data_IF_996916926579
#
_entry.id   IF_996916926579
#
_cell.length_a   1.000
_cell.length_b   1.000
_cell.length_c   1.000
_cell.angle_alpha   90.00
_cell.angle_beta   90.00
_cell.angle_gamma   90.00
#
_symmetry.space_group_name_H-M   'P 1'
#
loop_
_entity.id
_entity.type
_entity.pdbx_description
1 polymer ?
#
# COMPACT_ATOMS: atom_id res chain seq x y z
N UNK A 1 4.02 81.08 8.14
CA UNK A 1 5.58 80.92 8.49
C UNK A 1 5.48 79.29 7.75
N UNK A 2 5.00 78.81 6.84
CA UNK A 2 5.14 76.82 6.03
C UNK A 2 7.01 77.11 6.13
N UNK A 3 6.59 75.32 6.67
CA UNK A 3 7.80 74.34 6.86
C UNK A 3 7.64 73.78 5.90
N UNK A 4 8.47 73.76 4.77
CA UNK A 4 8.83 72.46 3.26
C UNK A 4 8.82 71.71 4.76
N UNK A 5 8.40 70.34 4.16
CA UNK A 5 8.57 69.20 4.13
C UNK A 5 9.27 68.06 3.31
N UNK A 6 10.54 68.12 3.10
CA UNK A 6 11.07 67.36 1.49
C UNK A 6 11.03 65.93 1.95
N UNK A 7 10.64 64.63 1.27
CA UNK A 7 10.25 63.70 1.34
C UNK A 7 11.83 63.35 0.42
N UNK A 8 12.46 62.45 1.06
CA UNK A 8 14.13 62.13 0.66
C UNK A 8 13.30 60.90 -0.68
N UNK A 9 13.00 60.80 -1.54
CA UNK A 9 12.94 60.14 -2.62
C UNK A 9 14.66 59.14 -2.50
N UNK A 10 14.16 57.82 -2.17
CA UNK A 10 15.45 56.62 -2.59
C UNK A 10 16.11 56.87 -3.70
N UNK A 11 17.38 56.89 -4.22
CA UNK A 11 18.15 56.88 -5.21
C UNK A 11 17.94 55.48 -5.99
N UNK A 12 17.88 55.45 -7.44
CA UNK A 12 17.18 54.78 -8.05
C UNK A 12 18.53 53.32 -8.12
N UNK A 13 19.59 53.21 -7.20
CA UNK A 13 20.54 52.79 -6.94
C UNK A 13 20.12 51.74 -5.77
N UNK A 14 19.45 52.24 -4.91
CA UNK A 14 19.11 51.36 -3.55
C UNK A 14 17.76 50.73 -3.89
N UNK A 15 16.99 51.27 -4.58
CA UNK A 15 15.96 50.26 -4.94
C UNK A 15 16.87 49.14 -5.90
N UNK A 16 17.99 49.28 -6.82
CA UNK A 16 17.91 47.87 -7.64
C UNK A 16 19.08 47.49 -6.61
N UNK A 17 19.60 47.58 -5.70
CA UNK A 17 20.27 46.85 -4.85
C UNK A 17 19.15 45.86 -3.86
N UNK A 18 18.12 46.71 -3.80
CA UNK A 18 17.45 45.56 -3.05
C UNK A 18 16.48 44.48 -4.21
N UNK A 19 16.09 44.91 -5.56
CA UNK A 19 15.53 44.15 -6.20
C UNK A 19 16.89 42.77 -6.89
N UNK A 20 18.34 43.02 -6.61
CA UNK A 20 18.95 42.15 -6.66
C UNK A 20 19.16 40.94 -5.84
N UNK A 21 18.74 40.66 -5.14
CA UNK A 21 19.13 39.67 -3.72
C UNK A 21 18.15 38.94 -3.77
N UNK A 22 17.03 38.91 -4.96
CA UNK A 22 15.92 37.69 -4.55
C UNK A 22 15.89 36.43 -6.00
N UNK A 23 16.97 36.47 -6.92
CA UNK A 23 16.67 35.60 -8.19
C UNK A 23 17.91 34.78 -8.74
N UNK A 24 19.35 34.92 -7.43
CA UNK A 24 20.35 33.86 -8.06
C UNK A 24 20.32 33.01 -6.73
N UNK A 25 19.74 31.77 -6.62
CA UNK A 25 19.47 30.56 -5.93
C UNK A 25 20.45 29.76 -6.97
N UNK A 26 21.42 29.88 -7.01
CA UNK A 26 22.35 28.62 -7.46
C UNK A 26 22.16 27.27 -6.22
N UNK A 27 22.89 26.31 -7.14
CA UNK A 27 22.58 25.53 -6.10
C UNK A 27 23.20 25.27 -4.68
N UNK A 28 22.32 25.23 -3.86
CA UNK A 28 22.50 26.17 -2.89
C UNK A 28 23.36 25.18 -2.06
N UNK A 29 24.52 25.93 -1.25
CA UNK A 29 25.37 25.09 -0.50
C UNK A 29 24.65 24.27 0.35
N UNK A 30 25.01 22.69 0.42
CA UNK A 30 24.98 22.02 1.55
C UNK A 30 24.83 21.97 2.45
N UNK A 31 23.49 22.30 3.42
CA UNK A 31 23.68 22.51 4.56
C UNK A 31 23.93 21.53 5.49
N UNK A 32 24.86 21.78 6.37
CA UNK A 32 25.02 20.32 7.74
C UNK A 32 23.96 19.97 8.56
N UNK A 33 23.08 19.01 7.91
CA UNK A 33 22.61 18.52 8.38
C UNK A 33 22.21 17.21 9.11
N UNK A 34 21.66 17.64 10.42
CA UNK A 34 21.39 16.59 11.72
C UNK A 34 21.53 15.71 10.85
N UNK A 35 22.06 14.14 10.86
CA UNK A 35 21.83 13.05 10.66
C UNK A 35 20.28 12.25 11.10
N UNK A 36 20.06 12.94 12.81
CA UNK A 36 18.50 12.64 13.07
C UNK A 36 17.25 13.38 12.43
N UNK A 37 17.66 14.36 11.51
CA UNK A 37 16.72 15.02 10.79
C UNK A 37 16.73 14.64 9.97
N UNK A 38 17.50 14.34 9.03
CA UNK A 38 17.91 14.15 7.59
C UNK A 38 16.50 13.74 6.85
N UNK A 39 16.02 13.32 5.85
CA UNK A 39 15.36 12.63 4.93
C UNK A 39 15.79 11.57 4.95
N UNK A 40 17.00 10.74 4.79
CA UNK A 40 17.55 9.34 5.24
C UNK A 40 16.96 8.67 6.32
N UNK A 41 17.08 9.53 7.46
CA UNK A 41 16.83 8.97 8.71
C UNK A 41 15.56 8.80 9.00
N UNK A 42 14.43 9.82 8.78
CA UNK A 42 13.33 10.17 8.65
C UNK A 42 12.53 8.69 7.78
N UNK A 43 13.53 8.53 6.60
CA UNK A 43 13.13 7.34 5.26
C UNK A 43 12.78 6.14 6.26
N UNK A 44 13.97 5.97 6.85
CA UNK A 44 14.38 4.34 7.63
C UNK A 44 13.22 4.43 9.09
N UNK A 45 12.95 5.64 9.76
CA UNK A 45 11.85 5.61 10.75
C UNK A 45 10.52 5.07 10.45
N UNK A 46 10.19 5.31 9.17
CA UNK A 46 9.21 5.46 8.82
C UNK A 46 8.88 4.19 7.60
N UNK A 47 10.39 3.46 7.04
CA UNK A 47 10.09 1.98 6.90
C UNK A 47 9.95 0.94 7.76
N UNK A 48 10.65 1.42 8.73
CA UNK A 48 10.07 0.62 10.28
C UNK A 48 8.88 0.21 10.77
N UNK A 49 8.37 1.44 10.91
CA UNK A 49 6.99 1.34 10.82
C UNK A 49 6.48 0.35 10.39
N UNK A 50 6.38 0.95 9.10
CA UNK A 50 5.70 -0.27 7.84
C UNK A 50 6.25 -1.51 7.79
N UNK A 51 7.43 -1.79 8.27
CA UNK A 51 7.64 -3.09 8.55
C UNK A 51 6.79 -4.01 9.88
N UNK A 52 6.93 -2.82 10.89
CA UNK A 52 6.52 -3.20 12.22
C UNK A 52 4.63 -3.82 12.13
N UNK A 53 4.14 -2.77 11.46
CA UNK A 53 2.87 -2.66 11.45
C UNK A 53 1.94 -3.22 10.13
N UNK A 54 2.31 -2.73 9.28
CA UNK A 54 1.56 -3.47 8.01
C UNK A 54 2.26 -4.82 7.44
N UNK A 55 3.78 -4.85 8.07
CA UNK A 55 4.42 -6.18 7.43
C UNK A 55 4.33 -6.84 8.06
N UNK A 56 4.37 -7.22 9.29
CA UNK A 56 3.98 -8.15 10.11
C UNK A 56 2.40 -8.59 10.00
N UNK A 57 1.48 -7.89 9.85
CA UNK A 57 0.31 -8.24 9.76
C UNK A 57 0.11 -8.83 8.57
N UNK A 58 1.15 -8.79 7.11
CA UNK A 58 0.99 -9.45 5.98
C UNK A 58 1.46 -10.33 6.32
N UNK A 59 2.50 -10.72 7.45
CA UNK A 59 2.92 -12.19 7.79
C UNK A 59 1.76 -13.15 8.25
N UNK A 60 1.10 -12.31 9.30
CA UNK A 60 -0.16 -13.03 10.37
C UNK A 60 -1.02 -13.76 8.85
N UNK A 61 -1.50 -12.98 8.04
CA UNK A 61 -2.67 -13.09 7.29
C UNK A 61 -2.00 -14.35 5.87
N UNK A 62 -0.67 -14.22 5.56
CA UNK A 62 0.19 -15.44 5.00
C UNK A 62 0.22 -16.19 5.51
N UNK A 63 -0.04 -16.68 6.78
CA UNK A 63 -0.38 -18.41 7.37
C UNK A 63 -1.32 -18.75 7.25
N UNK A 64 -2.17 -18.18 6.62
CA UNK A 64 -3.45 -18.72 5.98
C UNK A 64 -4.99 -18.44 7.03
N UNK A 65 -5.68 -18.44 7.19
CA UNK A 65 -6.49 -18.43 8.67
C UNK A 65 -6.32 -17.74 9.47
N UNK A 66 -5.14 -16.64 9.36
CA UNK A 66 -4.73 -15.69 10.85
C UNK A 66 -3.52 -17.04 11.79
N UNK A 67 -3.67 -18.36 11.08
CA UNK A 67 -2.85 -19.35 12.01
C UNK A 67 -3.67 -20.63 12.56
N UNK A 68 -5.11 -20.40 12.12
CA UNK A 68 -5.87 -21.14 12.37
C UNK A 68 -6.30 -21.90 11.40
N UNK A 69 -6.98 -23.07 11.13
CA UNK A 69 -7.27 -24.35 10.22
C UNK A 69 -8.28 -23.73 9.48
N UNK A 70 -9.15 -22.68 10.16
CA UNK A 70 -10.64 -22.89 9.65
C UNK A 70 -10.27 -20.83 9.68
N UNK A 71 -10.82 -20.18 7.98
CA UNK A 71 -10.23 -19.16 7.81
C UNK A 71 -11.47 -18.12 8.54
N UNK A 72 -12.68 -18.79 8.38
CA UNK A 72 -13.96 -18.25 8.26
C UNK A 72 -13.88 -16.72 9.08
N UNK A 73 -13.79 -17.28 10.62
CA UNK A 73 -13.60 -15.23 11.12
C UNK A 73 -12.57 -14.90 11.30
N UNK A 74 -11.40 -14.90 10.90
CA UNK A 74 -10.31 -14.35 10.84
C UNK A 74 -10.70 -13.36 9.42
N UNK A 75 -11.57 -14.04 8.15
CA UNK A 75 -11.73 -13.46 6.93
C UNK A 75 -13.21 -12.34 7.27
N UNK A 76 -13.85 -12.87 8.05
CA UNK A 76 -14.93 -11.69 8.83
C UNK A 76 -13.93 -10.53 9.56
N UNK A 77 -12.90 -10.75 10.20
CA UNK A 77 -12.19 -9.83 10.84
C UNK A 77 -11.45 -8.92 9.99
N UNK A 78 -10.83 -9.68 8.87
CA UNK A 78 -10.69 -8.67 7.98
C UNK A 78 -11.16 -8.22 6.93
N UNK A 79 -12.65 -8.34 6.35
CA UNK A 79 -13.16 -7.78 6.18
C UNK A 79 -13.66 -6.28 6.84
N UNK A 80 -14.15 -6.53 8.19
CA UNK A 80 -14.38 -5.43 8.92
C UNK A 80 -13.44 -4.40 9.04
N UNK A 81 -11.58 -4.58 9.20
CA UNK A 81 -10.69 -4.45 9.15
C UNK A 81 -10.71 -3.52 8.08
N UNK A 82 -10.95 -4.18 6.56
CA UNK A 82 -10.71 -2.89 5.39
C UNK A 82 -12.35 -2.38 5.08
N UNK A 83 -13.33 -2.90 5.53
CA UNK A 83 -14.68 -1.53 5.89
C UNK A 83 -14.28 -0.21 6.39
N UNK A 84 -13.43 -0.36 7.61
CA UNK A 84 -13.13 0.73 8.36
C UNK A 84 -12.07 1.12 7.82
N UNK A 85 -11.03 0.52 7.18
CA UNK A 85 -9.55 1.15 6.12
C UNK A 85 -10.20 2.21 5.38
N UNK A 86 -11.49 2.10 5.16
CA UNK A 86 -12.21 2.94 3.86
C UNK A 86 -12.52 4.04 4.72
N UNK A 87 -13.21 4.18 5.49
CA UNK A 87 -13.78 5.13 6.52
C UNK A 87 -12.22 5.91 7.19
N UNK A 88 -11.60 5.39 7.76
CA UNK A 88 -10.76 5.97 8.52
C UNK A 88 -9.80 6.97 7.67
N UNK A 89 -9.29 6.37 6.33
CA UNK A 89 -8.45 6.74 5.63
C UNK A 89 -8.86 8.55 5.17
N UNK A 90 -10.63 8.78 5.10
CA UNK A 90 -11.14 10.10 5.21
C UNK A 90 -10.58 10.96 6.30
N UNK A 91 -11.09 10.50 7.54
CA UNK A 91 -10.62 10.82 8.76
C UNK A 91 -9.38 11.21 9.30
N UNK A 92 -7.94 10.34 9.05
CA UNK A 92 -6.76 10.67 9.12
C UNK A 92 -6.39 12.11 8.68
N UNK A 93 -7.09 12.28 7.34
CA UNK A 93 -6.91 14.15 6.48
C UNK A 93 -7.11 15.09 8.00
N UNK A 94 -8.58 14.57 8.64
CA UNK A 94 -8.90 15.70 9.64
C UNK A 94 -7.68 15.76 10.89
N UNK A 95 -7.69 13.94 11.20
CA UNK A 95 -6.92 14.26 12.31
C UNK A 95 -5.42 14.94 11.81
N UNK A 96 -4.19 14.73 11.01
CA UNK A 96 -3.31 15.56 10.88
C UNK A 96 -3.35 16.91 10.89
N UNK A 97 -4.63 17.78 10.68
CA UNK A 97 -4.99 19.29 10.99
C UNK A 97 -4.75 19.62 12.53
N UNK A 98 -5.60 18.78 13.08
CA UNK A 98 -5.42 18.84 14.78
C UNK A 98 -4.52 18.25 15.75
N UNK A 99 -3.82 17.45 15.29
CA UNK A 99 -2.39 16.51 15.88
C UNK A 99 -1.10 16.48 15.45
N UNK A 100 -0.66 16.91 13.93
CA UNK A 100 -0.56 16.97 12.80
C UNK A 100 0.34 15.97 12.47
N UNK A 101 0.97 15.24 11.69
CA UNK A 101 1.41 14.08 10.64
C UNK A 101 2.17 13.23 11.83
N UNK A 102 3.21 13.32 12.67
CA UNK A 102 4.12 12.69 12.88
C UNK A 102 2.81 11.67 14.23
N UNK A 103 1.96 12.70 14.86
CA UNK A 103 0.95 11.87 15.72
C UNK A 103 0.02 11.13 15.41
N UNK A 104 -0.41 11.43 14.30
CA UNK A 104 -1.36 10.67 13.43
C UNK A 104 -0.70 9.69 12.59
N UNK A 105 0.14 9.39 12.29
CA UNK A 105 1.48 8.30 11.95
C UNK A 105 1.39 7.11 13.45
N UNK A 106 1.82 7.62 14.94
CA UNK A 106 1.48 6.96 15.60
C UNK A 106 0.58 6.78 16.17
N UNK A 107 -0.32 7.31 15.67
CA UNK A 107 -1.96 6.36 16.52
C UNK A 107 -2.39 5.75 15.30
N UNK A 108 -1.82 5.51 14.16
CA UNK A 108 -2.29 4.82 13.02
C UNK A 108 -1.72 3.35 12.83
N UNK A 109 -0.57 3.30 13.84
CA UNK A 109 0.50 2.20 14.25
C UNK A 109 -0.35 1.24 15.40
N UNK A 110 -1.12 1.85 16.63
CA UNK A 110 -1.77 1.28 17.47
C UNK A 110 -2.70 -0.06 17.39
N UNK A 111 -3.10 0.66 16.35
CA UNK A 111 -4.63 -0.82 16.01
C UNK A 111 -3.72 -2.35 15.94
N UNK A 112 -2.50 -2.31 15.42
CA UNK A 112 -2.09 -3.59 14.80
C UNK A 112 -2.11 -4.36 16.17
N UNK A 113 -1.16 -4.21 17.16
CA UNK A 113 -0.72 -4.98 18.14
C UNK A 113 -2.26 -5.62 19.09
N UNK A 114 -3.04 -5.22 19.26
CA UNK A 114 -4.51 -5.38 19.58
C UNK A 114 -4.91 -6.74 18.76
N UNK A 115 -4.94 -6.40 17.83
CA UNK A 115 -5.86 -7.51 16.30
C UNK A 115 -4.85 -8.47 16.44
N UNK A 116 -3.52 -8.69 16.56
CA UNK A 116 -2.54 -9.52 16.76
C UNK A 116 -2.60 -10.25 17.85
N UNK A 117 -2.91 -10.10 19.26
CA UNK A 117 -3.17 -10.05 20.40
C UNK A 117 -5.31 -10.93 20.36
N UNK A 118 -5.75 -10.17 19.80
CA UNK A 118 -7.27 -10.75 18.99
C UNK A 118 -6.70 -12.34 18.60
N UNK A 119 -6.23 -12.25 17.76
CA UNK A 119 -5.66 -14.14 17.18
C UNK A 119 -5.25 -15.06 18.28
N UNK A 120 -4.12 -14.29 18.90
CA UNK A 120 -3.49 -15.48 20.06
C UNK A 120 -4.50 -15.71 21.22
N UNK A 121 -5.75 -15.17 21.59
CA UNK A 121 -6.41 -15.33 22.54
C UNK A 121 -7.42 -16.02 22.17
N UNK A 122 -7.41 -16.28 20.81
CA UNK A 122 -8.65 -17.05 20.08
C UNK A 122 -8.12 -18.43 20.04
N UNK A 123 -6.93 -18.14 19.43
CA UNK A 123 -6.40 -19.49 19.55
C UNK A 123 -6.11 -20.29 20.49
N UNK A 124 -5.82 -19.71 21.73
CA UNK A 124 -5.37 -19.98 22.88
C UNK A 124 -6.96 -20.55 24.06
N UNK A 125 -7.50 -19.39 23.78
CA UNK A 125 -8.58 -19.48 24.63
C UNK A 125 -10.44 -19.63 23.74
N UNK A 126 -10.53 -19.32 22.82
CA UNK A 126 -11.49 -19.61 21.48
C UNK A 126 -12.22 -18.09 21.78
N UNK A 127 -11.62 -17.04 22.01
CA UNK A 127 -12.59 -15.96 22.12
C UNK A 127 -12.28 -15.38 20.48
N UNK A 128 -14.07 -14.88 20.46
CA UNK A 128 -14.37 -14.17 19.18
C UNK A 128 -13.98 -13.39 19.57
N UNK A 129 -14.92 -12.17 20.09
CA UNK A 129 -15.35 -11.03 20.31
C UNK A 129 -13.96 -10.19 20.07
N UNK A 130 -12.86 -10.48 20.93
CA UNK A 130 -11.29 -9.69 20.87
C UNK A 130 -10.98 -9.89 19.57
N UNK A 131 -10.89 -10.98 18.87
CA UNK A 131 -10.69 -10.73 17.16
C UNK A 131 -11.20 -9.86 16.48
N UNK A 132 -12.57 -9.40 16.54
CA UNK A 132 -13.30 -8.80 16.19
C UNK A 132 -13.05 -7.29 16.09
N UNK A 133 -12.80 -6.65 17.57
CA UNK A 133 -12.69 -5.77 18.42
C UNK A 133 -11.24 -5.10 17.50
N UNK A 134 -10.15 -5.97 17.84
CA UNK A 134 -9.15 -6.23 17.57
C UNK A 134 -8.90 -5.80 15.87
N UNK A 135 -9.76 -6.15 14.95
CA UNK A 135 -9.70 -5.96 13.90
C UNK A 135 -10.61 -4.47 13.23
N UNK A 136 -11.09 -4.41 14.69
CA UNK A 136 -11.80 -2.64 14.48
C UNK A 136 -11.06 -1.78 14.74
N UNK A 137 -10.27 -1.97 15.46
CA UNK A 137 -8.84 -1.34 15.96
C UNK A 137 -8.02 -1.05 14.79
N UNK A 138 -7.64 -2.46 14.19
CA UNK A 138 -6.79 -2.25 13.22
C UNK A 138 -7.03 -1.87 12.17
N UNK A 139 -8.23 -1.76 11.51
CA UNK A 139 -9.29 -1.07 10.10
C UNK A 139 -9.09 0.72 10.43
N UNK A 140 -9.09 0.63 11.89
CA UNK A 140 -9.09 2.24 12.42
C UNK A 140 -7.87 2.98 11.76
N UNK A 141 -6.84 2.34 12.66
CA UNK A 141 -5.36 2.65 12.59
C UNK A 141 -4.96 2.15 11.46
N UNK A 142 -5.14 1.55 10.51
CA UNK A 142 -4.17 0.99 9.10
C UNK A 142 -5.20 2.11 8.38
N UNK A 143 -6.31 2.66 8.04
CA UNK A 143 -6.37 3.90 7.22
C UNK A 143 -5.46 5.19 7.48
N UNK A 144 -5.17 5.60 8.87
CA UNK A 144 -4.59 6.45 9.54
C UNK A 144 -3.58 6.70 8.59
N UNK A 145 -2.89 5.42 8.69
CA UNK A 145 -1.61 5.21 9.38
C UNK A 145 -1.26 5.16 7.42
N UNK A 146 -1.99 4.47 6.43
CA UNK A 146 -1.80 4.66 5.26
C UNK A 146 -1.43 6.02 4.24
N UNK A 147 -2.53 6.81 4.88
CA UNK A 147 -2.76 8.29 4.42
C UNK A 147 -1.74 8.72 5.01
N UNK A 148 -1.31 8.71 6.74
CA UNK A 148 -0.07 9.72 7.09
C UNK A 148 1.13 9.31 6.48
N UNK A 149 1.47 7.60 6.09
CA UNK A 149 2.64 7.46 5.81
C UNK A 149 2.83 7.74 4.16
N UNK A 150 1.90 7.84 3.46
CA UNK A 150 1.47 8.56 1.89
C UNK A 150 2.45 9.77 2.06
N UNK A 151 1.35 10.63 2.76
CA UNK A 151 1.65 12.27 2.71
C UNK A 151 2.85 12.05 2.97
N UNK A 152 3.92 11.16 4.54
CA UNK A 152 5.31 11.54 4.64
C UNK A 152 5.84 11.13 3.45
N UNK A 153 5.89 10.31 2.75
CA UNK A 153 6.79 9.63 1.88
C UNK A 153 6.67 10.24 0.30
N UNK A 154 5.45 11.61 0.01
CA UNK A 154 5.55 12.11 -0.93
C UNK A 154 6.22 13.72 -0.45
N UNK A 155 6.06 13.89 0.47
CA UNK A 155 6.52 15.34 1.18
C UNK A 155 8.13 15.28 1.60
N UNK A 156 8.35 14.58 2.59
CA UNK A 156 9.55 14.82 3.56
C UNK A 156 11.10 14.57 1.90
N UNK A 157 10.75 14.00 1.03
CA UNK A 157 12.02 13.88 0.60
C UNK A 157 12.32 15.09 -0.48
N UNK A 158 13.59 15.47 -1.28
CA UNK A 158 13.67 15.76 -2.04
C UNK A 158 12.82 15.96 -3.61
N UNK A 159 12.26 16.72 -4.72
CA UNK A 159 11.59 16.06 -5.63
C UNK A 159 12.86 15.08 -6.17
N UNK A 160 13.99 15.17 -6.05
CA UNK A 160 15.05 14.29 -7.12
C UNK A 160 15.18 12.87 -6.62
N UNK A 161 15.16 12.93 -5.12
CA UNK A 161 14.96 11.84 -4.46
C UNK A 161 13.37 10.84 -4.23
N UNK A 162 12.36 10.95 -4.54
CA UNK A 162 11.09 10.56 -4.14
C UNK A 162 10.61 9.48 -4.69
N UNK A 163 11.35 8.79 -5.73
CA UNK A 163 11.36 7.56 -6.53
C UNK A 163 12.48 6.65 -5.63
N UNK A 164 13.34 7.52 -5.06
CA UNK A 164 14.05 6.42 -3.98
C UNK A 164 13.46 6.15 -2.61
N UNK A 165 13.10 7.00 -2.12
CA UNK A 165 12.49 7.20 -0.98
C UNK A 165 11.72 6.80 -0.72
N UNK A 166 10.66 6.07 -2.33
CA UNK A 166 9.26 5.72 -1.69
C UNK A 166 9.88 3.79 -2.20
N UNK A 167 10.53 3.83 -2.95
CA UNK A 167 11.50 2.18 -3.24
C UNK A 167 11.90 1.82 -1.79
N UNK A 168 12.81 2.55 -1.28
CA UNK A 168 13.04 2.34 0.11
C UNK A 168 12.21 2.04 1.33
N UNK A 169 11.24 2.47 1.07
CA UNK A 169 10.17 2.65 2.10
C UNK A 169 9.26 1.65 1.76
N UNK A 170 9.30 1.01 0.92
CA UNK A 170 8.22 0.09 0.19
C UNK A 170 8.89 -1.37 0.49
N UNK A 171 10.33 -1.19 0.96
CA UNK A 171 10.90 -2.42 1.08
C UNK A 171 10.53 -2.70 2.28
N UNK A 172 10.52 -2.32 3.16
CA UNK A 172 10.67 -2.27 4.02
C UNK A 172 9.34 -3.29 4.65
N UNK A 173 7.71 -3.07 3.98
CA UNK A 173 6.54 -3.67 4.14
C UNK A 173 6.98 -5.02 3.98
N UNK A 174 7.72 -5.47 2.99
CA UNK A 174 7.83 -7.20 1.85
C UNK A 174 8.57 -7.59 2.93
N UNK A 175 9.86 -6.33 3.85
CA UNK A 175 10.93 -7.09 4.52
C UNK A 175 10.03 -7.43 5.85
N UNK A 176 9.31 -6.95 6.41
CA UNK A 176 8.43 -7.24 7.09
C UNK A 176 7.40 -8.62 7.25
N UNK A 177 7.03 -9.01 5.91
CA UNK A 177 6.07 -9.76 5.66
C UNK A 177 7.18 -11.04 5.54
N UNK A 178 9.02 -11.06 4.88
CA UNK A 178 9.82 -12.21 5.45
C UNK A 178 10.40 -12.25 6.40
N UNK A 179 10.11 -11.36 7.34
CA UNK A 179 10.62 -11.41 8.79
C UNK A 179 9.39 -12.50 9.48
N UNK A 180 8.25 -12.27 9.60
CA UNK A 180 7.42 -12.50 10.20
C UNK A 180 6.97 -13.94 9.73
N UNK A 181 7.19 -14.13 8.16
CA UNK A 181 7.66 -15.83 7.89
C UNK A 181 8.72 -16.33 8.22
N UNK A 182 9.50 -16.09 8.39
CA UNK A 182 10.80 -16.41 8.90
C UNK A 182 10.66 -16.87 10.23
N UNK A 183 10.44 -16.33 10.88
CA UNK A 183 10.02 -15.96 12.25
C UNK A 183 8.60 -17.52 12.96
N UNK A 184 7.83 -17.46 11.72
CA UNK A 184 7.02 -18.56 11.71
C UNK A 184 7.42 -20.26 11.54
N UNK A 185 7.89 -19.96 10.32
CA UNK A 185 8.58 -20.91 9.91
C UNK A 185 9.72 -21.77 10.76
N UNK A 186 10.91 -20.50 11.52
CA UNK A 186 11.59 -21.04 12.76
C UNK A 186 10.78 -22.25 13.67
N UNK A 187 9.70 -21.52 14.16
CA UNK A 187 8.84 -21.83 15.19
C UNK A 187 7.88 -23.25 14.93
N UNK A 188 7.76 -23.68 13.90
CA UNK A 188 6.70 -24.16 12.99
C UNK A 188 6.89 -25.61 12.17
N UNK A 189 8.47 -25.33 11.82
CA UNK A 189 9.43 -26.32 10.74
C UNK A 189 9.11 -27.79 11.56
N UNK A 190 8.71 -28.45 12.58
CA UNK A 190 8.37 -29.55 12.91
C UNK A 190 6.70 -29.85 13.17
N UNK A 191 5.74 -29.16 13.15
CA UNK A 191 4.66 -28.97 12.61
C UNK A 191 4.08 -29.55 11.58
N UNK A 192 3.88 -31.03 10.74
CA UNK A 192 3.64 -31.67 10.11
C UNK A 192 2.00 -31.85 9.51
N UNK A 193 0.93 -31.52 10.62
CA UNK A 193 0.04 -31.74 10.24
C UNK A 193 -1.14 -30.19 10.04
N UNK A 194 -2.47 -30.22 9.72
CA UNK A 194 -2.95 -29.34 10.15
C UNK A 194 -3.27 -29.10 11.63
N UNK A 195 -3.81 -27.76 11.70
CA UNK A 195 -4.24 -27.27 12.54
C UNK A 195 -4.03 -25.85 12.89
N UNK A 196 -3.55 -25.59 14.46
CA UNK A 196 -2.56 -24.38 15.13
C UNK A 196 -1.64 -24.04 14.55
N UNK A 197 -1.45 -22.65 14.64
CA UNK A 197 0.31 -22.58 14.26
C UNK A 197 0.10 -21.98 16.03
N UNK A 198 1.71 -22.36 16.57
CA UNK A 198 2.47 -22.23 17.29
C UNK A 198 2.17 -20.89 18.45
N UNK A 199 1.36 -21.04 19.69
CA UNK A 199 1.36 -19.47 20.38
C UNK A 199 2.71 -18.52 20.21
N UNK A 200 3.77 -19.11 20.08
CA UNK A 200 4.98 -17.81 20.04
C UNK A 200 5.20 -17.45 19.29
N UNK A 201 4.54 -17.70 18.07
CA UNK A 201 4.18 -16.94 16.90
C UNK A 201 3.77 -15.38 17.11
N UNK A 202 2.43 -15.75 17.54
CA UNK A 202 1.97 -14.38 17.92
C UNK A 202 2.34 -13.48 19.20
N UNK A 203 2.73 -13.96 19.81
CA UNK A 203 3.90 -13.64 21.42
C UNK A 203 4.87 -12.71 20.43
N UNK A 204 5.50 -13.31 19.47
CA UNK A 204 6.49 -12.79 19.03
C UNK A 204 5.78 -11.38 18.09
N UNK A 205 4.88 -11.58 17.20
CA UNK A 205 3.99 -10.40 16.42
C UNK A 205 3.57 -9.26 17.37
N UNK A 206 2.70 -9.72 18.23
CA UNK A 206 2.60 -8.84 19.49
C UNK A 206 3.31 -7.82 19.80
N UNK A 207 4.82 -8.42 20.26
CA UNK A 207 5.78 -7.59 20.90
C UNK A 207 6.52 -6.81 19.51
N UNK A 208 6.94 -7.44 18.45
CA UNK A 208 6.95 -6.36 17.21
C UNK A 208 6.22 -5.37 16.73
N UNK A 209 4.75 -5.73 16.91
CA UNK A 209 3.90 -4.50 16.57
C UNK A 209 3.51 -3.48 17.18
N UNK A 210 3.95 -3.86 18.80
CA UNK A 210 3.96 -2.84 20.20
C UNK A 210 4.84 -1.67 19.79
N UNK A 211 6.14 -2.32 19.34
CA UNK A 211 7.25 -1.52 19.24
C UNK A 211 7.11 -0.26 18.03
N UNK A 212 5.97 -0.59 17.24
CA UNK A 212 5.66 0.81 16.27
C UNK A 212 5.36 1.55 16.55
N UNK A 213 4.73 2.61 17.54
CA UNK A 213 4.08 3.59 18.04
C UNK A 213 5.26 3.77 18.94
N UNK A 214 6.31 2.85 19.57
CA UNK A 214 7.75 3.50 19.78
C UNK A 214 8.83 4.31 19.21
N UNK A 215 8.69 3.68 17.75
CA UNK A 215 9.91 3.83 16.80
C UNK A 215 8.90 5.07 16.49
N UNK A 216 7.93 5.14 15.92
CA UNK A 216 7.11 6.34 15.10
C UNK A 216 8.26 7.85 15.97
N UNK A 217 7.74 7.44 17.56
CA UNK A 217 8.26 8.60 18.23
C UNK A 217 9.83 9.45 17.88
N UNK A 218 10.58 8.80 17.16
CA UNK A 218 11.60 8.84 16.23
C UNK A 218 11.52 9.62 15.37
N UNK A 219 10.41 10.27 14.51
CA UNK A 219 9.76 10.27 13.52
C UNK A 219 10.02 12.08 13.56
N UNK A 220 10.94 12.86 12.98
CA UNK A 220 10.81 14.16 12.91
C UNK A 220 9.47 14.78 12.56
N UNK A 221 8.89 15.91 13.14
CA UNK A 221 8.11 16.84 12.74
C UNK A 221 8.12 17.76 11.52
N UNK A 222 7.49 17.72 10.63
CA UNK A 222 7.76 18.00 9.08
C UNK A 222 8.71 19.38 9.55
N UNK A 223 8.10 20.39 10.11
CA UNK A 223 9.07 21.72 10.55
C UNK A 223 10.35 21.73 11.11
N UNK A 224 10.86 20.05 11.45
CA UNK A 224 11.88 20.16 11.68
C UNK A 224 12.93 18.81 10.83
N UNK A 225 12.81 18.40 9.91
CA UNK A 225 13.30 17.57 8.83
C UNK A 225 14.00 18.76 8.02
N UNK A 226 15.07 18.48 8.03
CA UNK A 226 16.57 19.12 7.14
C UNK A 226 16.76 18.40 5.60
N UNK A 227 16.17 18.78 4.64
CA UNK A 227 16.48 18.71 3.81
C UNK A 227 17.76 19.54 2.94
N UNK A 228 18.26 18.46 1.96
CA UNK A 228 20.00 18.82 1.77
C UNK A 228 19.55 20.38 0.77
N UNK A 229 18.60 20.28 0.04
CA UNK A 229 18.11 21.49 -0.93
C UNK A 229 17.92 22.81 0.49
N UNK A 230 17.89 22.75 1.51
CA UNK A 230 17.28 23.74 2.61
C UNK A 230 15.59 24.05 2.36
N UNK A 231 15.15 23.72 1.46
CA UNK A 231 13.79 24.03 1.09
C UNK A 231 12.82 23.43 2.70
N UNK A 232 11.96 23.93 3.38
CA UNK A 232 11.52 23.93 4.45
C UNK A 232 10.15 22.55 3.63
N UNK A 233 9.69 21.71 4.51
CA UNK A 233 8.73 20.59 4.06
C UNK A 233 7.48 21.29 4.28
N UNK A 234 6.35 21.23 3.20
CA UNK A 234 5.14 21.68 2.87
C UNK A 234 4.11 20.44 2.74
N UNK A 235 3.67 20.26 3.42
CA UNK A 235 2.57 18.97 3.69
C UNK A 235 1.08 20.38 2.60
N UNK A 236 1.14 19.50 1.77
CA UNK A 236 -0.59 20.23 1.21
C UNK A 236 -1.72 19.94 1.59
N UNK A 237 -1.67 18.63 2.63
CA UNK A 237 -3.01 18.43 2.78
C UNK A 237 -3.53 19.21 4.28
N UNK A 238 -2.54 20.57 4.65
CA UNK A 238 -2.99 21.09 5.85
C UNK A 238 -3.72 22.42 4.82
N UNK A 239 -3.58 22.63 3.45
CA UNK A 239 -4.09 23.78 3.26
C UNK A 239 -6.00 24.10 2.45
N UNK A 240 -6.44 22.70 2.10
CA UNK A 240 -7.58 22.61 2.03
C UNK A 240 -8.69 21.65 2.86
N UNK A 241 -9.72 22.15 1.95
CA UNK A 241 -11.24 21.97 2.70
C UNK A 241 -11.54 20.58 2.57
N UNK A 242 -11.54 19.89 3.88
CA UNK A 242 -11.55 17.73 3.29
C UNK A 242 -12.93 17.88 2.64
N UNK A 243 -14.36 18.34 2.63
CA UNK A 243 -15.33 18.54 2.04
C UNK A 243 -15.33 18.59 0.38
N UNK A 244 -14.25 19.69 0.28
CA UNK A 244 -13.64 19.97 -1.37
C UNK A 244 -12.81 18.71 -1.88
N UNK A 245 -12.11 18.44 -1.04
CA UNK A 245 -10.80 17.73 -1.21
C UNK A 245 -12.06 16.12 -1.59
N UNK A 246 -12.88 15.95 -1.02
CA UNK A 246 -13.83 14.30 -1.05
C UNK A 246 -14.65 14.80 -2.38
N UNK A 247 -15.51 15.82 -2.47
CA UNK A 247 -16.12 15.86 -3.67
C UNK A 247 -15.08 16.38 -4.86
N UNK A 248 -13.63 16.56 -5.18
CA UNK A 248 -12.98 16.39 -5.93
C UNK A 248 -12.75 14.97 -6.46
N UNK A 249 -12.49 14.19 -5.21
CA UNK A 249 -11.89 12.50 -5.28
C UNK A 249 -13.45 11.82 -6.12
N UNK A 250 -14.72 12.12 -5.57
CA UNK A 250 -15.27 11.57 -6.14
C UNK A 250 -16.33 11.95 -7.62
N UNK A 251 -15.65 13.27 -7.83
CA UNK A 251 -15.90 13.57 -9.28
C UNK A 251 -14.98 12.58 -9.94
N UNK A 252 -13.91 12.51 -10.12
CA UNK A 252 -12.41 11.94 -10.34
C UNK A 252 -13.03 10.52 -10.75
N UNK A 253 -13.55 10.11 -9.14
CA UNK A 253 -14.12 8.39 -9.28
C UNK A 253 -14.97 8.22 -10.12
N UNK A 254 -15.61 9.01 -10.29
CA UNK A 254 -16.89 8.93 -11.61
C UNK A 254 -16.48 9.30 -12.97
N UNK A 255 -15.02 9.67 -13.28
CA UNK A 255 -14.67 9.99 -14.96
C UNK A 255 -14.81 8.00 -15.90
N UNK A 256 -15.43 8.51 -16.31
CA UNK A 256 -14.87 7.08 -17.11
C UNK A 256 -14.23 6.16 -17.26
N UNK A 257 -12.54 7.33 -17.07
CA UNK A 257 -11.65 6.12 -17.50
C UNK A 257 -11.20 5.56 -16.16
N UNK A 258 -11.35 5.91 -14.81
CA UNK A 258 -11.01 5.28 -13.42
C UNK A 258 -12.52 4.39 -13.26
N UNK A 259 -13.75 4.80 -13.95
CA UNK A 259 -14.46 3.30 -13.55
C UNK A 259 -14.15 2.16 -14.96
N UNK A 260 -13.47 2.47 -15.30
CA UNK A 260 -13.07 1.30 -16.60
C UNK A 260 -12.49 0.79 -15.80
N UNK A 261 -11.33 1.12 -14.64
CA UNK A 261 -10.26 0.38 -14.10
C UNK A 261 -10.88 -0.06 -13.04
N UNK A 262 -12.02 0.18 -12.61
CA UNK A 262 -12.15 -0.26 -11.18
C UNK A 262 -12.39 -2.00 -11.29
N UNK A 263 -12.63 -2.81 -12.53
CA UNK A 263 -12.60 -4.02 -12.47
C UNK A 263 -11.88 -4.72 -12.23
N UNK A 264 -10.42 -4.09 -12.54
CA UNK A 264 -9.00 -4.58 -12.80
C UNK A 264 -8.51 -4.50 -11.51
N UNK A 265 -8.95 -3.12 -10.84
CA UNK A 265 -8.39 -2.81 -9.54
C UNK A 265 -9.30 -4.37 -8.25
N UNK A 266 -10.33 -4.70 -8.34
CA UNK A 266 -11.23 -5.17 -7.49
C UNK A 266 -10.55 -6.54 -8.27
N UNK A 267 -10.14 -7.26 -9.09
CA UNK A 267 -9.98 -8.82 -9.50
C UNK A 267 -8.17 -8.84 -8.90
N UNK A 268 -7.88 -7.88 -9.08
CA UNK A 268 -6.44 -7.67 -8.68
C UNK A 268 -5.81 -7.86 -7.30
N UNK A 269 -6.86 -7.39 -6.35
CA UNK A 269 -6.83 -7.56 -4.37
C UNK A 269 -7.93 -8.54 -3.94
N UNK A 270 -8.77 -8.67 -4.60
CA UNK A 270 -9.96 -9.77 -4.60
C UNK A 270 -9.24 -11.17 -4.09
N UNK A 271 -8.12 -11.37 -4.95
CA UNK A 271 -7.28 -12.48 -4.44
C UNK A 271 -6.64 -12.87 -3.16
N UNK A 272 -6.12 -12.10 -2.52
CA UNK A 272 -5.71 -12.01 -1.74
C UNK A 272 -6.75 -13.08 -0.93
N UNK A 273 -7.66 -12.28 -0.38
CA UNK A 273 -8.57 -13.45 0.37
C UNK A 273 -8.93 -14.93 0.33
N UNK A 274 -8.39 -15.42 -1.31
CA UNK A 274 -8.49 -16.48 -2.43
C UNK A 274 -7.33 -17.47 -1.73
N UNK A 275 -5.98 -16.32 -1.94
CA UNK A 275 -4.81 -17.36 -1.91
C UNK A 275 -4.45 -17.54 -0.19
N UNK A 276 -4.94 -16.65 0.66
CA UNK A 276 -4.80 -17.21 2.17
C UNK A 276 -5.72 -18.08 2.33
N UNK A 277 -6.87 -18.05 2.17
CA UNK A 277 -7.82 -19.06 2.59
C UNK A 277 -7.52 -20.16 1.72
N UNK A 278 -7.09 -20.77 0.61
CA UNK A 278 -6.60 -21.69 0.01
C UNK A 278 -5.37 -21.81 0.87
N UNK A 279 -4.43 -21.31 1.44
CA UNK A 279 -3.30 -21.76 1.85
C UNK A 279 -4.12 -22.44 3.60
N UNK A 280 -4.19 -21.82 4.18
CA UNK A 280 -5.00 -22.09 5.33
C UNK A 280 -5.79 -23.19 5.73
N UNK A 281 -6.66 -23.66 4.42
CA UNK A 281 -7.63 -24.63 4.03
C UNK A 281 -6.87 -25.76 3.75
N UNK A 282 -5.94 -26.15 2.96
CA UNK A 282 -5.65 -27.09 2.48
C UNK A 282 -4.00 -27.48 2.70
N UNK A 283 -3.07 -27.28 3.66
CA UNK A 283 -1.63 -27.29 4.12
C UNK A 283 -1.07 -27.55 5.23
N UNK A 284 -1.07 -28.00 5.70
CA UNK A 284 0.01 -28.42 6.76
C UNK A 284 0.57 -27.51 7.38
N UNK A 285 0.62 -27.26 8.66
CA UNK A 285 1.19 -25.71 9.71
C UNK A 285 2.36 -25.51 9.18
N UNK A 286 3.26 -26.60 9.01
CA UNK A 286 4.71 -26.25 8.75
C UNK A 286 4.57 -25.67 7.19
N UNK A 287 4.29 -26.15 6.34
CA UNK A 287 3.47 -25.74 4.83
C UNK A 287 2.90 -24.45 4.58
N UNK A 288 2.31 -24.24 5.29
CA UNK A 288 1.50 -22.95 5.78
C UNK A 288 2.98 -22.09 6.29
N UNK A 289 3.54 -22.00 7.48
CA UNK A 289 4.69 -21.47 7.40
C UNK A 289 5.58 -21.44 6.20
N UNK A 290 6.27 -22.09 5.44
CA UNK A 290 7.03 -21.94 4.24
C UNK A 290 6.22 -21.27 3.37
N UNK A 291 5.11 -21.09 2.89
CA UNK A 291 4.51 -20.35 2.58
C UNK A 291 4.43 -18.61 2.88
N UNK A 292 4.20 -18.66 4.18
CA UNK A 292 4.72 -17.25 4.07
C UNK A 292 5.86 -16.65 4.09
N UNK A 293 6.39 -17.26 4.55
CA UNK A 293 7.42 -17.12 4.20
C UNK A 293 8.27 -16.52 2.59
N UNK A 294 8.10 -17.66 1.58
CA UNK A 294 7.70 -17.80 0.36
C UNK A 294 7.47 -16.40 -0.68
N UNK A 295 6.07 -16.40 -0.28
CA UNK A 295 5.38 -15.08 -0.36
C UNK A 295 6.01 -13.82 -0.66
N UNK A 296 6.31 -13.52 0.51
CA UNK A 296 7.26 -12.53 0.78
C UNK A 296 8.60 -12.20 -0.10
N UNK A 297 9.55 -13.39 -0.34
CA UNK A 297 10.59 -13.98 -1.52
C UNK A 297 10.05 -13.58 -3.14
N UNK A 298 8.59 -14.20 -2.94
CA UNK A 298 8.37 -14.21 -4.71
C UNK A 298 7.60 -13.06 -4.71
N UNK A 299 6.76 -11.91 -3.75
CA UNK A 299 6.64 -10.84 -4.35
C UNK A 299 7.85 -9.55 -4.39
N UNK A 300 9.39 -9.86 -3.32
CA UNK A 300 10.22 -9.29 -4.15
C UNK A 300 10.87 -9.54 -5.01
N UNK A 301 11.36 -10.63 -5.81
CA UNK A 301 11.51 -10.86 -6.82
C UNK A 301 10.81 -10.48 -8.39
N UNK A 302 9.48 -10.74 -8.00
CA UNK A 302 8.31 -10.56 -9.15
C UNK A 302 8.23 -8.88 -9.09
N UNK A 303 8.14 -8.42 -7.91
CA UNK A 303 7.73 -6.54 -8.16
C UNK A 303 8.91 -6.10 -8.57
N UNK A 304 10.26 -6.48 -8.37
CA UNK A 304 11.94 -5.85 -9.02
C UNK A 304 11.55 -6.32 -10.61
N UNK A 305 11.56 -7.55 -11.10
CA UNK A 305 11.05 -7.64 -12.14
C UNK A 305 10.13 -6.86 -13.18
N UNK A 306 8.99 -6.67 -12.47
CA UNK A 306 8.05 -5.79 -13.19
C UNK A 306 8.21 -4.19 -13.18
N UNK A 307 8.99 -4.14 -12.24
CA UNK A 307 9.48 -2.42 -11.63
C UNK A 307 10.72 -1.80 -12.93
N UNK A 308 11.30 -3.35 -13.24
CA UNK A 308 12.48 -3.57 -14.20
C UNK A 308 12.15 -3.21 -15.77
N UNK A 309 10.82 -4.24 -15.56
CA UNK A 309 10.04 -3.95 -17.16
C UNK A 309 9.50 -2.54 -17.32
N UNK A 310 8.89 -2.08 -16.84
CA UNK A 310 8.27 -0.50 -16.73
C UNK A 310 8.88 0.75 -16.50
N UNK A 311 9.98 0.35 -16.46
CA UNK A 311 11.23 1.54 -16.82
C UNK A 311 12.44 1.01 -17.55
N UNK A 312 12.26 0.39 -18.13
CA UNK A 312 13.01 0.22 -19.32
C UNK A 312 13.18 1.08 -20.56
N UNK A 313 13.91 2.03 -20.42
CA UNK A 313 13.36 3.30 -21.18
C UNK A 313 13.99 2.71 -23.29
N UNK A 314 14.62 1.23 -23.05
CA UNK A 314 14.50 1.28 -24.73
C UNK A 314 13.54 0.73 -25.24
N UNK A 315 12.08 0.68 -24.85
CA UNK A 315 10.96 -0.05 -24.86
C UNK A 315 9.60 1.70 -25.02
N UNK A 316 8.86 2.17 -26.07
CA UNK A 316 8.19 2.75 -25.57
C UNK A 316 6.89 2.69 -24.35
N UNK A 317 6.30 3.49 -24.15
CA UNK A 317 5.28 3.96 -22.71
C UNK A 317 4.37 2.60 -23.34
N UNK A 318 4.17 3.14 -24.49
CA UNK A 318 3.18 2.27 -24.92
C UNK A 318 3.23 0.95 -25.13
N UNK A 319 4.22 0.18 -25.42
CA UNK A 319 5.11 -1.12 -25.67
C UNK A 319 5.30 -1.55 -24.30
N UNK A 320 5.81 -1.23 -23.11
CA UNK A 320 5.73 -1.30 -21.78
C UNK A 320 4.48 -1.47 -21.38
N UNK A 321 3.53 -0.50 -21.36
CA UNK A 321 2.37 -0.93 -20.54
C UNK A 321 1.48 -1.67 -21.53
N UNK A 322 1.45 -1.92 -22.33
CA UNK A 322 0.72 -3.38 -23.12
C UNK A 322 1.53 -4.31 -23.13
N UNK A 323 2.61 -4.58 -22.98
CA UNK A 323 3.06 -5.72 -22.69
C UNK A 323 3.41 -6.33 -21.29
N UNK A 324 3.31 -5.40 -20.15
CA UNK A 324 2.81 -5.74 -19.07
C UNK A 324 1.41 -6.07 -18.62
N UNK A 325 0.36 -5.62 -19.60
CA UNK A 325 -0.43 -6.26 -19.18
C UNK A 325 -1.08 -7.27 -19.41
N UNK A 326 -0.57 -7.64 -21.38
CA UNK A 326 -1.04 -8.75 -21.91
C UNK A 326 -0.25 -10.05 -21.25
N UNK A 327 0.91 -9.84 -20.44
CA UNK A 327 2.18 -10.37 -19.55
C UNK A 327 0.98 -11.13 -18.02
N UNK A 328 0.90 -10.29 -17.92
CA UNK A 328 0.06 -10.18 -16.52
C UNK A 328 -1.43 -10.99 -16.69
N UNK A 329 -1.85 -10.70 -17.27
CA UNK A 329 -3.44 -10.74 -17.80
C UNK A 329 -3.74 -12.26 -17.84
N UNK A 330 -2.46 -12.47 -19.31
CA UNK A 330 -2.08 -14.00 -19.52
C UNK A 330 -2.23 -14.93 -18.97
N UNK A 331 -0.77 -14.56 -18.05
CA UNK A 331 -0.63 -15.80 -17.06
C UNK A 331 -1.31 -16.29 -16.14
N UNK A 332 -2.42 -14.88 -15.36
CA UNK A 332 -3.48 -14.85 -14.27
C UNK A 332 -4.46 -16.26 -15.01
N UNK A 333 -4.77 -15.81 -16.57
CA UNK A 333 -6.06 -16.54 -16.71
C UNK A 333 -5.38 -17.88 -17.04
N UNK A 334 -4.45 -17.97 -16.89
CA UNK A 334 -4.06 -19.54 -16.69
C UNK A 334 -4.07 -20.21 -15.61
N UNK A 335 -3.44 -19.26 -14.57
CA UNK A 335 -3.17 -20.24 -13.27
C UNK A 335 -5.21 -20.02 -12.54
N UNK A 336 -5.83 -19.01 -13.06
CA UNK A 336 -7.16 -19.25 -12.84
C UNK A 336 -8.08 -20.57 -13.28
N UNK A 337 -7.79 -20.93 -14.55
CA UNK A 337 -8.30 -22.58 -15.01
C UNK A 337 -7.27 -23.34 -14.49
N UNK A 338 -6.30 -23.31 -14.03
CA UNK A 338 -5.36 -24.41 -13.22
C UNK A 338 -6.66 -24.40 -11.65
N UNK A 339 -6.52 -23.14 -11.22
CA UNK A 339 -6.84 -23.03 -9.94
C UNK A 339 -7.92 -23.79 -10.21
N UNK A 340 -9.18 -23.23 -10.57
CA UNK A 340 -10.29 -23.87 -10.96
C UNK A 340 -10.61 -25.46 -10.51
N UNK A 341 -9.80 -26.03 -11.48
CA UNK A 341 -9.60 -27.78 -11.51
C UNK A 341 -9.31 -27.94 -10.26
N UNK A 342 -8.12 -27.58 -9.62
CA UNK A 342 -7.61 -27.91 -8.59
C UNK A 342 -8.38 -27.82 -7.16
N UNK A 343 -9.12 -26.81 -6.87
CA UNK A 343 -9.97 -26.31 -5.65
C UNK A 343 -11.33 -27.23 -5.89
N UNK A 344 -11.71 -27.48 -6.99
CA UNK A 344 -13.04 -28.61 -7.43
C UNK A 344 -12.43 -29.65 -6.90
N UNK A 345 -11.32 -30.19 -7.47
CA UNK A 345 -10.85 -31.79 -6.33
C UNK A 345 -10.31 -31.70 -5.38
N UNK A 346 -9.70 -30.62 -4.48
CA UNK A 346 -9.83 -30.31 -3.38
C UNK A 346 -11.17 -30.05 -2.28
N UNK A 347 -12.27 -29.45 -2.80
CA UNK A 347 -13.26 -29.62 -2.32
C UNK A 347 -14.16 -30.78 -2.22
N UNK A 348 -13.59 -31.57 -3.11
CA UNK A 348 -13.96 -33.93 -2.86
C UNK A 348 -13.18 -34.44 -1.84
N UNK A 349 -11.63 -34.23 -2.22
CA UNK A 349 -11.00 -35.23 -1.13
C UNK A 349 -10.33 -34.60 0.03
N UNK A 350 -10.76 -33.00 0.28
CA UNK A 350 -10.73 -32.40 1.44
C UNK A 350 -8.76 -32.96 2.20
N UNK A 351 -7.91 -32.62 0.77
CA UNK A 351 -6.79 -33.06 1.09
C UNK A 351 -6.00 -31.56 2.04
N UNK A 352 -4.93 -32.45 3.09
CA UNK A 352 -4.06 -31.47 3.82
C UNK A 352 -2.44 -31.35 3.52
N UNK A 353 -2.21 -30.93 2.57
CA UNK A 353 -0.43 -31.70 2.40
C UNK A 353 0.00 -31.35 3.17
N UNK A 354 0.83 -31.63 3.29
CA UNK A 354 2.36 -31.22 3.98
C UNK A 354 3.64 -31.31 2.91
N UNK A 355 4.92 -30.54 3.11
CA UNK A 355 5.35 -30.52 2.09
C UNK A 355 6.57 -31.91 1.26
N UNK A 356 6.38 -32.71 2.54
CA UNK A 356 6.84 -33.97 1.90
C UNK A 356 5.73 -35.61 0.96
N UNK A 357 4.79 -34.19 1.30
CA UNK A 357 3.39 -35.43 0.45
C UNK A 357 3.48 -35.51 -1.07
N UNK A 358 2.92 -36.67 -1.61
CA UNK A 358 2.94 -36.89 -2.94
C UNK A 358 1.62 -35.72 -3.70
N UNK A 359 1.64 -34.59 -4.47
CA UNK A 359 0.50 -33.48 -4.69
C UNK A 359 1.43 -32.77 -4.36
N UNK A 360 1.78 -32.08 -3.10
CA UNK A 360 1.84 -30.89 -2.35
C UNK A 360 2.34 -29.91 -3.75
N UNK A 361 3.43 -30.08 -4.45
CA UNK A 361 3.70 -28.94 -5.23
C UNK A 361 2.79 -28.41 -5.87
N UNK A 362 1.70 -28.98 -6.73
CA UNK A 362 0.96 -28.83 -7.59
C UNK A 362 0.16 -27.55 -6.93
N UNK A 363 -0.71 -27.97 -5.13
CA UNK A 363 -1.42 -27.02 -4.85
C UNK A 363 -0.50 -25.69 -4.09
N UNK A 364 1.10 -25.79 -4.00
CA UNK A 364 2.05 -24.87 -3.16
C UNK A 364 2.68 -24.23 -4.66
N UNK A 365 2.71 -24.38 -5.56
CA UNK A 365 3.00 -24.11 -6.82
C UNK A 365 1.74 -22.84 -7.21
N UNK A 366 0.76 -23.47 -7.63
CA UNK A 366 -0.20 -22.56 -7.46
C UNK A 366 -0.65 -21.26 -6.61
N UNK A 367 -0.37 -21.53 -5.45
CA UNK A 367 0.12 -20.78 -4.72
C UNK A 367 0.93 -19.30 -4.33
N UNK A 368 1.88 -19.97 -4.88
CA UNK A 368 3.29 -19.07 -5.36
C UNK A 368 2.75 -17.89 -6.44
N UNK A 369 2.05 -18.83 -7.38
CA UNK A 369 2.11 -17.97 -8.32
C UNK A 369 0.50 -17.19 -8.54
N UNK A 370 -0.30 -17.40 -7.50
CA UNK A 370 -1.04 -16.43 -7.23
C UNK A 370 -0.32 -15.05 -6.91
N UNK A 371 0.57 -15.62 -5.84
CA UNK A 371 1.19 -14.20 -4.70
C UNK A 371 1.77 -13.45 -6.20
N UNK A 372 2.98 -14.01 -7.08
CA UNK A 372 3.14 -13.09 -7.93
C UNK A 372 1.83 -12.59 -8.51
N UNK A 373 1.20 -12.94 -9.48
CA UNK A 373 -0.38 -12.62 -9.91
C UNK A 373 -0.24 -11.34 -9.10
N UNK A 374 -0.58 -11.26 -7.61
CA UNK A 374 -0.75 -9.94 -7.20
C UNK A 374 0.10 -9.20 -6.76
N UNK A 375 1.21 -9.63 -6.71
CA UNK A 375 2.41 -8.36 -7.39
C UNK A 375 2.76 -8.04 -8.30
N UNK A 376 2.56 -8.55 -9.16
CA UNK A 376 2.09 -7.99 -10.77
C UNK A 376 0.99 -7.19 -11.06
N UNK A 377 0.05 -7.62 -10.37
CA UNK A 377 -1.17 -6.72 -10.62
C UNK A 377 -1.02 -5.21 -9.99
N UNK A 378 -0.45 -5.42 -8.77
CA UNK A 378 -0.06 -4.46 -7.48
C UNK A 378 0.71 -3.25 -8.06
N UNK A 379 2.12 -3.84 -8.72
CA UNK A 379 2.81 -2.55 -9.43
C UNK A 379 2.58 -2.30 -10.69
N UNK A 380 1.70 -2.62 -11.47
CA UNK A 380 1.38 -2.71 -12.95
C UNK A 380 -0.15 -1.64 -12.46
N UNK A 381 -0.55 -1.88 -12.04
CA UNK A 381 -2.21 -0.79 -10.91
C UNK A 381 -1.28 0.88 -11.14
N UNK A 382 -0.32 0.60 -9.64
CA UNK A 382 0.16 2.18 -9.38
C UNK A 382 0.92 3.22 -10.57
N UNK A 383 1.36 1.41 -11.46
CA UNK A 383 2.44 2.35 -12.85
C UNK A 383 0.82 2.98 -13.74
N UNK A 384 -0.14 2.19 -13.92
CA UNK A 384 -1.16 2.28 -14.82
C UNK A 384 -1.66 3.71 -14.27
N UNK A 385 -2.25 3.75 -12.87
CA UNK A 385 -2.56 5.12 -12.03
C UNK A 385 -2.13 6.65 -12.10
N UNK A 386 -0.66 6.25 -12.14
CA UNK A 386 0.23 7.55 -12.00
C UNK A 386 0.21 8.15 -13.72
N UNK A 387 0.09 6.97 -14.95
CA UNK A 387 -0.14 7.75 -16.14
C UNK A 387 -1.36 8.43 -16.51
N UNK A 388 -2.52 7.86 -15.82
CA UNK A 388 -3.64 8.22 -15.88
C UNK A 388 -3.91 9.94 -15.03
N UNK A 389 -3.09 10.26 -14.76
CA UNK A 389 -2.58 11.50 -13.86
C UNK A 389 -2.71 12.75 -14.60
N UNK A 390 -3.45 13.87 -14.81
CA UNK A 390 -3.45 15.28 -15.95
C UNK A 390 -2.07 16.00 -14.79
N UNK A 391 -2.06 16.34 -13.52
CA UNK A 391 -0.76 17.16 -13.05
C UNK A 391 -1.17 15.99 -11.53
N UNK A 392 -0.17 16.73 -10.90
CA UNK A 392 0.66 16.04 -9.75
C UNK A 392 -0.49 16.01 -8.42
N UNK A 393 -1.25 16.59 -8.58
CA UNK A 393 -2.04 17.03 -7.69
C UNK A 393 -3.65 15.98 -7.33
N UNK A 394 -3.79 15.38 -9.37
CA UNK A 394 -4.48 14.16 -9.45
C UNK A 394 -3.85 12.79 -9.12
N UNK A 395 -2.49 12.93 -9.07
CA UNK A 395 -1.83 11.42 -8.92
C UNK A 395 -2.12 11.02 -7.11
N UNK A 396 -1.94 12.32 -6.63
CA UNK A 396 -2.50 12.15 -4.81
C UNK A 396 -3.96 11.34 -4.80
N UNK A 397 -4.74 11.86 -5.43
CA UNK A 397 -5.92 11.56 -5.66
C UNK A 397 -6.52 10.10 -6.13
N UNK A 398 -5.88 10.24 -7.11
CA UNK A 398 -5.81 8.89 -7.97
C UNK A 398 -4.96 7.90 -6.80
N UNK A 399 -4.10 7.85 -6.89
CA UNK A 399 -3.40 7.06 -5.65
C UNK A 399 -4.43 6.96 -4.00
N UNK A 400 -5.25 7.82 -3.98
CA UNK A 400 -5.97 7.48 -2.87
C UNK A 400 -7.06 6.50 -3.25
N UNK A 401 -8.06 7.30 -4.16
CA UNK A 401 -9.05 6.11 -5.02
C UNK A 401 -8.53 4.85 -5.34
N UNK A 402 -7.50 4.75 -5.89
CA UNK A 402 -7.00 3.49 -5.74
C UNK A 402 -6.99 2.56 -4.55
N UNK A 403 -6.39 3.15 -3.78
CA UNK A 403 -6.31 2.48 -2.11
C UNK A 403 -7.52 2.58 -1.81
N UNK A 404 -8.88 3.10 -1.78
CA UNK A 404 -10.20 2.99 -1.23
C UNK A 404 -10.83 2.11 -1.79
N UNK A 405 -10.67 2.09 -3.19
CA UNK A 405 -11.57 1.08 -4.48
C UNK A 405 -10.74 -0.39 -4.09
N UNK A 406 -9.71 -0.66 -4.06
CA UNK A 406 -8.69 -1.73 -3.38
C UNK A 406 -9.04 -2.37 -2.03
N UNK A 407 -9.19 -1.66 -0.73
CA UNK A 407 -9.79 -1.78 0.45
C UNK A 407 -11.70 -2.11 0.33
N UNK A 408 -11.98 -1.47 -0.44
CA UNK A 408 -13.34 -2.00 -0.37
C UNK A 408 -13.45 -3.32 -1.36
N UNK A 409 -12.48 -3.53 -2.27
CA UNK A 409 -12.91 -4.97 -2.94
C UNK A 409 -12.57 -6.36 -2.31
N UNK A 410 -11.12 -5.84 -1.07
CA UNK A 410 -10.60 -6.65 -0.23
C UNK A 410 -11.90 -6.87 0.81
N UNK A 411 -12.43 -5.91 1.76
CA UNK A 411 -13.47 -5.62 2.14
C UNK A 411 -15.10 -7.34 2.13
N UNK A 412 -15.27 -6.99 0.47
CA UNK A 412 -15.92 -7.91 -0.01
C UNK A 412 -15.29 -9.55 -0.47
N UNK A 413 -13.98 -9.52 -0.53
CA UNK A 413 -13.43 -10.71 -1.01
C UNK A 413 -13.09 -11.48 0.56
N UNK A 414 -12.90 -10.88 1.47
CA UNK A 414 -12.84 -11.36 2.92
C UNK A 414 -14.21 -11.70 3.20
N UNK A 415 -15.39 -11.00 3.47
CA UNK A 415 -16.70 -11.07 3.61
C UNK A 415 -17.22 -12.72 3.12
N UNK A 416 -17.09 -12.24 1.92
CA UNK A 416 -17.38 -13.95 1.28
C UNK A 416 -16.72 -14.80 1.90
N UNK A 417 -15.42 -14.56 2.13
CA UNK A 417 -14.67 -15.79 2.39
C UNK A 417 -15.11 -16.33 3.95
N UNK A 418 -15.36 -15.42 4.61
CA UNK A 418 -16.12 -15.70 5.96
C UNK A 418 -17.34 -16.92 6.06
N UNK A 419 -17.66 -17.17 4.43
CA UNK A 419 -18.73 -18.23 4.34
C UNK A 419 -17.82 -19.55 3.84
N UNK A 420 -18.17 -20.53 4.63
CA UNK A 420 -17.92 -21.85 4.03
C UNK A 420 -17.28 -22.26 2.58
N UNK A 421 -18.49 -22.05 1.89
CA UNK A 421 -18.59 -22.54 0.43
C UNK A 421 -17.53 -21.61 -0.72
N UNK A 422 -17.56 -20.43 0.05
CA UNK A 422 -16.89 -19.04 -0.47
C UNK A 422 -15.65 -19.14 -0.21
N UNK A 423 -14.68 -19.58 0.69
CA UNK A 423 -13.62 -19.73 1.37
C UNK A 423 -12.77 -21.04 0.40
N UNK A 424 -13.64 -22.07 0.04
CA UNK A 424 -12.97 -23.41 -0.16
C UNK A 424 -12.92 -23.05 -1.41
N UNK A 425 -14.34 -22.42 -2.25
CA UNK A 425 -14.47 -22.95 -3.83
C UNK A 425 -14.45 -21.21 -4.58
N UNK A 426 -15.40 -20.82 -3.68
CA UNK A 426 -16.86 -19.77 -4.45
C UNK A 426 -15.81 -18.53 -4.67
N UNK A 427 -14.68 -18.27 -4.25
CA UNK A 427 -13.80 -16.97 -4.43
C UNK A 427 -13.29 -17.36 -5.35
N UNK A 428 -12.59 -18.38 -5.77
CA UNK A 428 -11.89 -19.11 -6.73
C UNK A 428 -12.82 -18.71 -8.25
N UNK A 429 -13.79 -19.27 -8.22
CA UNK A 429 -14.47 -19.07 -9.23
C UNK A 429 -15.46 -17.32 -9.51
N UNK A 430 -15.78 -16.81 -8.51
CA UNK A 430 -15.97 -15.42 -8.63
C UNK A 430 -14.82 -14.83 -8.95
N UNK A 431 -13.41 -14.97 -8.55
CA UNK A 431 -12.20 -13.96 -9.20
C UNK A 431 -12.39 -14.25 -9.90
N UNK A 432 -12.22 -15.77 -10.99
CA UNK A 432 -12.10 -15.70 -11.73
C UNK A 432 -12.36 -15.22 -13.10
N UNK A 433 -14.01 -15.10 -12.92
CA UNK A 433 -15.19 -14.29 -13.72
C UNK A 433 -15.34 -12.76 -13.57
N UNK A 434 -14.41 -12.25 -12.05
CA UNK A 434 -13.94 -10.68 -12.55
C UNK A 434 -12.49 -10.63 -12.84
N UNK A 435 -12.01 -11.87 -12.93
CA UNK A 435 -11.07 -11.40 -14.01
C UNK A 435 -11.34 -11.34 -15.60
N UNK A 436 -12.15 -11.78 -15.72
CA UNK A 436 -12.15 -11.93 -17.54
C UNK A 436 -13.32 -10.75 -17.53
N UNK A 437 -14.28 -10.41 -16.60
CA UNK A 437 -14.96 -9.09 -16.90
C UNK A 437 -13.98 -7.62 -17.03
N UNK A 438 -12.70 -7.67 -16.15
CA UNK A 438 -12.14 -6.53 -15.87
C UNK A 438 -11.02 -6.66 -17.31
N UNK A 439 -10.65 -7.84 -18.03
CA UNK A 439 -10.12 -7.72 -19.32
C UNK A 439 -10.46 -6.49 -20.55
N UNK A 440 -11.76 -6.68 -21.00
CA UNK A 440 -12.20 -5.61 -22.16
C UNK A 440 -11.96 -4.16 -21.12
N UNK A 441 -12.82 -3.61 -20.19
CA UNK A 441 -12.85 -2.66 -19.48
C UNK A 441 -11.36 -1.78 -19.40
N UNK A 442 -10.51 -2.46 -18.89
CA UNK A 442 -9.06 -1.92 -18.60
C UNK A 442 -8.57 -1.93 -19.84
N UNK A 443 -8.33 -2.88 -20.84
CA UNK A 443 -7.71 -2.47 -22.07
C UNK A 443 -8.35 -1.22 -22.60
N UNK A 444 -10.01 -0.89 -22.75
CA UNK A 444 -10.21 0.47 -23.17
C UNK A 444 -9.49 1.37 -22.51
N UNK A 445 -8.72 1.65 -21.47
CA UNK A 445 -8.16 2.32 -20.68
C UNK A 445 -6.35 2.30 -20.89
N UNK A 446 -6.05 1.17 -21.01
CA UNK A 446 -4.61 0.54 -21.01
C UNK A 446 -4.10 0.89 -22.65
N UNK A 447 -5.11 0.93 -23.68
CA UNK A 447 -4.44 0.81 -25.42
C UNK A 447 -4.22 2.44 -25.57
N UNK A 448 -4.52 3.60 -24.52
CA UNK A 448 -4.85 4.92 -24.82
C UNK A 448 -3.07 5.67 -23.78
N UNK A 449 -2.73 4.67 -22.58
CA UNK A 449 -1.56 5.09 -22.30
C UNK A 449 -0.32 5.29 -23.00
N UNK A 450 1.06 5.77 -23.28
CA UNK A 450 1.81 6.24 -24.69
C UNK A 450 1.29 6.63 -25.75
N UNK A 451 0.11 6.73 -26.06
CA UNK A 451 -0.63 7.30 -26.98
C UNK A 451 -1.29 8.77 -27.19
N UNK A 452 -1.91 8.78 -25.62
CA UNK A 452 -2.84 10.07 -25.45
C UNK A 452 -1.42 10.20 -24.61
N UNK A 453 -0.93 11.93 -24.48
CA UNK A 453 -0.71 12.45 -23.25
C UNK A 453 -1.60 13.38 -22.62
N UNK A 454 -1.70 12.55 -21.19
CA UNK A 454 -2.68 13.29 -20.26
C UNK A 454 -2.48 14.19 -19.34
N UNK A 455 -1.04 14.34 -19.16
CA UNK A 455 0.04 15.14 -18.31
C UNK A 455 -0.15 16.35 -19.16
N UNK A 456 -0.55 17.08 -18.13
CA UNK A 456 -0.46 18.58 -18.54
C UNK A 456 0.47 19.60 -16.84
N UNK A 457 2.17 19.74 -17.21
CA UNK A 457 2.33 20.51 -16.25
C UNK A 457 1.37 21.83 -15.66
N UNK A 458 1.31 22.04 -14.29
CA UNK A 458 0.78 23.11 -14.12
C UNK A 458 1.31 24.22 -14.27
N UNK A 459 0.75 25.35 -15.27
CA UNK A 459 1.40 26.49 -15.78
C UNK A 459 1.31 26.95 -14.49
N UNK A 460 2.45 27.17 -13.65
CA UNK A 460 2.93 28.48 -12.62
C UNK A 460 2.93 29.63 -13.47
N UNK A 461 1.69 30.36 -13.19
CA UNK A 461 1.32 31.96 -13.04
C UNK A 461 2.20 32.64 -14.09
N UNK A 462 2.62 32.40 -15.19
CA UNK A 462 3.35 33.67 -16.21
C UNK A 462 1.75 34.84 -16.26
N UNK A 463 1.67 35.39 -15.10
CA UNK A 463 1.10 36.37 -14.80
C UNK A 463 1.97 37.68 -14.31
N UNK A 464 2.84 37.42 -15.38
CA UNK A 464 3.67 39.53 -14.38
C UNK A 464 4.35 39.80 -15.67
N UNK A 465 3.95 39.53 -16.75
CA UNK A 465 4.55 39.90 -18.62
C UNK A 465 3.24 40.52 -19.05
N UNK A 466 1.96 41.06 -18.88
CA UNK A 466 0.90 41.97 -19.58
C UNK A 466 0.31 42.87 -19.40
N UNK A 467 1.66 43.72 -17.78
CA UNK A 467 1.13 44.92 -17.71
C UNK A 467 2.39 45.93 -17.73
N UNK A 468 2.84 45.82 -19.41
CA UNK A 468 3.97 46.80 -19.90
C UNK A 468 3.68 46.65 -21.47
N UNK A 469 2.20 47.33 -21.74
CA UNK A 469 1.91 48.05 -23.31
C UNK A 469 0.94 48.97 -23.23
#
# INVERSE_FOLDING_TARGET
>A
MATDDKGIVPSDEEVARSSSSSSNAGPGRLQDVKWYRSTPFNALILGICNLLAPGIWGAMNSLGGGGAQEPYLVNAANALTFCLMVLSCFFGTVLVRYIGIKWTLIAGTLGYAPYAAGLYTHNRYGTEWFVLFGAALCGLSAGIFWMSEAAIALSYPEPWNRGRFLGFWLSFRVGGQILGGAINLGINAKKNTGGKVSYAVFEAFIALQALGPLVGLLLSKPEQVQRTDGVPVKLYIKERNPWTELWEMAKLFATKRFLLIVPLIAQAVYAEAVMFSFQGLWFSVRSRALGSFLSGVVAIVVGNLMGAWLDWKKYSLKTRNRGAFYATLGLQGAWWIWATILVTDFQKTQPIFDWVDAGFGKGFALFLFWVAGFQLNYMFLYFVIGNLARNDEEVVRLAGLLRGTESAAQAVSYGLGSVKIMASVGNVYLNFGLWAIALFPAWLVIKDIGVVNYYKPSTETSSVDDQAK
#
